data_IF_263336435196
#
_entry.id   IF_263336435196
#
_cell.length_a   1.000
_cell.length_b   1.000
_cell.length_c   1.000
_cell.angle_alpha   90.00
_cell.angle_beta   90.00
_cell.angle_gamma   90.00
#
_symmetry.space_group_name_H-M   'P 1'
#
loop_
_entity.id
_entity.type
_entity.pdbx_description
1 polymer ?
#
# COMPACT_ATOMS: atom_id res chain seq x y z
N UNK A 1 13.25 9.50 -7.86
CA UNK A 1 12.67 8.82 -8.46
C UNK A 1 12.40 7.85 -7.44
N UNK A 2 11.03 7.67 -6.93
CA UNK A 2 10.18 6.56 -5.75
C UNK A 2 10.80 5.19 -6.87
N UNK A 3 11.30 4.27 -6.00
CA UNK A 3 11.20 2.62 -6.78
C UNK A 3 10.18 1.92 -6.29
N UNK A 4 9.72 1.34 -7.69
CA UNK A 4 8.72 0.44 -7.32
C UNK A 4 9.07 -0.84 -5.96
N UNK A 5 8.36 -1.16 -5.90
CA UNK A 5 8.46 -2.41 -5.21
C UNK A 5 7.30 -3.27 -3.71
N UNK A 6 7.47 -4.36 -3.01
CA UNK A 6 6.50 -4.28 -2.33
C UNK A 6 7.28 -4.93 -0.71
N UNK A 7 6.57 -4.40 0.42
CA UNK A 7 7.23 -5.01 1.89
C UNK A 7 5.73 -5.56 2.45
N UNK A 8 6.56 -6.41 3.23
CA UNK A 8 5.45 -7.50 4.08
C UNK A 8 5.81 -7.36 5.37
N UNK A 9 4.55 -7.04 6.45
CA UNK A 9 4.69 -7.74 7.83
C UNK A 9 3.91 -8.59 8.24
N UNK A 10 4.38 -9.32 9.19
CA UNK A 10 3.93 -10.00 9.50
C UNK A 10 3.35 -9.98 10.95
N UNK A 11 2.36 -10.15 12.02
CA UNK A 11 2.46 -10.98 13.07
C UNK A 11 3.21 -12.07 13.64
N UNK A 12 3.81 -12.41 14.35
CA UNK A 12 4.51 -13.63 15.06
C UNK A 12 3.55 -14.40 15.44
N UNK A 13 2.35 -14.01 16.21
CA UNK A 13 1.29 -14.74 16.81
C UNK A 13 0.31 -15.52 15.62
N UNK A 14 0.20 -16.75 15.32
CA UNK A 14 -0.67 -17.12 14.64
C UNK A 14 -1.85 -17.48 15.40
N UNK A 15 -3.10 -17.41 14.85
CA UNK A 15 -4.44 -17.37 15.25
C UNK A 15 -4.75 -19.16 15.38
N UNK A 16 -6.00 -19.78 15.37
CA UNK A 16 -6.24 -20.80 15.73
C UNK A 16 -6.27 -22.20 14.02
N UNK A 17 -6.77 -21.32 13.12
CA UNK A 17 -6.59 -21.79 11.81
C UNK A 17 -5.54 -21.23 11.03
N UNK A 18 -4.06 -21.42 12.13
CA UNK A 18 -2.91 -21.06 11.59
C UNK A 18 -2.69 -19.76 10.54
N UNK A 19 -3.73 -19.05 10.48
CA UNK A 19 -3.35 -17.65 9.85
C UNK A 19 -2.95 -16.48 10.55
N UNK A 20 -2.35 -15.73 10.21
CA UNK A 20 -1.32 -14.48 10.72
C UNK A 20 -1.88 -13.11 10.43
N UNK A 21 -1.82 -12.34 11.05
CA UNK A 21 -2.40 -11.03 10.97
C UNK A 21 -1.15 -10.31 9.70
N UNK A 22 -1.30 -9.89 8.79
CA UNK A 22 -0.30 -9.37 7.72
C UNK A 22 -0.48 -7.87 7.39
N UNK A 23 0.11 -7.38 6.84
CA UNK A 23 -0.10 -6.16 6.09
C UNK A 23 1.20 -6.31 4.79
N UNK A 24 0.85 -5.71 3.54
CA UNK A 24 1.83 -5.65 2.73
C UNK A 24 1.48 -4.29 1.57
N UNK A 25 2.52 -3.70 1.41
CA UNK A 25 2.66 -2.17 1.17
C UNK A 25 3.58 -2.78 -0.50
N UNK A 26 2.51 -2.09 -1.60
CA UNK A 26 3.01 -2.18 -2.55
C UNK A 26 3.34 -0.72 -3.27
N UNK A 27 4.25 -0.63 -3.33
CA UNK A 27 4.72 1.02 -3.99
C UNK A 27 4.66 0.87 -5.37
N UNK A 28 3.54 1.14 -5.86
CA UNK A 28 3.81 1.18 -7.47
C UNK A 28 3.49 2.83 -8.58
N UNK A 29 4.59 3.51 -8.38
CA UNK A 29 4.56 4.91 -9.28
C UNK A 29 3.90 4.56 -10.49
N UNK A 30 3.75 5.63 -10.78
CA UNK A 30 3.34 6.87 -10.71
C UNK A 30 1.68 6.65 -9.81
N UNK A 31 1.16 5.42 -9.60
CA UNK A 31 -0.44 4.84 -9.44
C UNK A 31 -0.47 5.16 -7.83
N UNK A 32 0.99 5.36 -7.06
CA UNK A 32 0.33 5.58 -5.71
C UNK A 32 0.81 4.09 -4.85
N UNK A 33 0.69 4.20 -3.92
CA UNK A 33 0.54 3.15 -2.85
C UNK A 33 -0.48 2.34 -2.37
N UNK A 34 -0.56 0.73 -2.90
CA UNK A 34 -1.38 -0.13 -2.55
C UNK A 34 -1.45 -0.98 -1.18
N UNK A 35 -2.12 -0.97 -0.60
CA UNK A 35 -1.97 -1.67 0.79
C UNK A 35 -3.19 -2.81 0.92
N UNK A 36 -2.47 -4.08 1.33
CA UNK A 36 -2.79 -5.38 1.93
C UNK A 36 -3.22 -5.61 2.65
N UNK A 37 -4.10 -5.67 3.94
CA UNK A 37 -4.16 -5.60 5.43
C UNK A 37 -5.12 -6.55 5.79
N UNK A 38 -4.92 -7.82 6.26
CA UNK A 38 -5.88 -9.18 6.51
C UNK A 38 -4.75 -10.47 7.36
N UNK A 39 -5.91 -11.50 7.51
CA UNK A 39 -4.99 -12.13 7.85
C UNK A 39 -4.43 -13.52 6.43
N UNK A 40 -3.30 -13.46 6.57
CA UNK A 40 -2.53 -14.86 5.55
C UNK A 40 -2.42 -16.02 6.31
N UNK A 41 -3.01 -16.76 5.14
CA UNK A 41 -3.11 -18.12 5.24
C UNK A 41 -1.59 -18.93 5.74
N UNK A 42 -1.48 -19.99 6.14
CA UNK A 42 -0.61 -20.59 7.03
C UNK A 42 0.51 -20.96 5.48
N UNK A 43 -0.05 -21.40 4.36
CA UNK A 43 0.94 -22.29 3.19
C UNK A 43 1.61 -20.63 2.60
N UNK A 44 0.93 -19.45 2.88
CA UNK A 44 2.28 -18.43 2.13
C UNK A 44 2.47 -17.73 3.29
N UNK A 45 3.07 -18.23 4.26
CA UNK A 45 3.90 -17.53 5.46
C UNK A 45 5.53 -17.75 4.92
N UNK A 46 5.72 -18.90 3.91
CA UNK A 46 7.23 -18.85 3.60
C UNK A 46 7.53 -17.69 1.94
N UNK A 47 6.41 -16.95 1.70
CA UNK A 47 6.46 -16.31 0.79
C UNK A 47 7.17 -14.85 0.55
N UNK A 48 7.97 -14.48 -0.49
CA UNK A 48 8.39 -13.18 -0.61
C UNK A 48 7.39 -12.24 -0.75
N UNK A 49 7.82 -11.00 -0.45
CA UNK A 49 6.74 -9.49 -0.33
C UNK A 49 6.00 -9.51 -2.18
N UNK A 50 7.00 -9.95 -2.65
CA UNK A 50 6.27 -9.79 -4.69
C UNK A 50 6.08 -11.16 -4.74
N UNK A 51 5.69 -11.95 -3.97
CA UNK A 51 5.10 -13.73 -4.15
C UNK A 51 3.87 -13.30 -3.58
N UNK A 52 3.39 -12.98 -2.86
CA UNK A 52 2.05 -12.56 -2.07
C UNK A 52 1.08 -12.16 -2.82
N UNK A 53 -0.18 -13.52 -2.60
CA UNK A 53 -1.02 -13.10 -3.65
C UNK A 53 -2.32 -12.87 -2.98
N UNK A 54 -3.21 -12.30 -3.61
CA UNK A 54 -4.62 -11.48 -2.62
C UNK A 54 -5.24 -12.96 -2.40
N UNK A 55 -5.58 -14.05 -2.84
CA UNK A 55 -5.83 -15.43 -2.82
C UNK A 55 -5.14 -16.58 -1.44
N UNK A 56 -4.04 -15.78 -1.05
CA UNK A 56 -3.01 -16.17 0.22
C UNK A 56 -3.87 -15.65 1.28
N UNK A 57 -4.34 -14.62 1.66
CA UNK A 57 -5.49 -14.40 2.27
C UNK A 57 -6.51 -15.04 2.45
N UNK A 58 -7.02 -15.21 4.12
CA UNK A 58 -8.46 -15.88 4.12
C UNK A 58 -9.33 -15.00 4.28
N UNK A 59 -9.13 -13.51 4.66
CA UNK A 59 -9.93 -11.73 4.76
C UNK A 59 -8.42 -10.79 4.46
N UNK A 60 -9.08 -9.80 3.36
CA UNK A 60 -8.38 -8.85 3.06
C UNK A 60 -8.73 -7.38 2.80
N UNK A 61 -8.19 -6.63 3.33
CA UNK A 61 -8.48 -4.99 3.28
C UNK A 61 -7.77 -4.50 2.16
N UNK A 62 -8.20 -3.73 1.29
CA UNK A 62 -7.37 -2.98 -0.54
C UNK A 62 -7.42 -1.96 -0.06
N UNK A 63 -6.77 -1.00 0.07
CA UNK A 63 -6.84 0.28 0.00
C UNK A 63 -5.59 0.51 -0.81
N UNK A 64 -5.96 1.63 -1.48
CA UNK A 64 -5.06 2.64 -2.33
C UNK A 64 -4.80 4.17 -1.80
N UNK A 65 -3.40 4.42 -1.70
CA UNK A 65 -3.15 6.26 -1.38
C UNK A 65 -2.29 6.46 -2.00
N UNK A 66 -2.65 8.10 -2.24
CA UNK A 66 -1.84 8.76 -2.92
C UNK A 66 -0.27 9.48 -2.16
N UNK A 67 -0.27 9.27 -1.06
CA UNK A 67 0.52 9.16 -0.05
C UNK A 67 0.69 8.57 1.03
N UNK A 68 2.70 8.63 1.21
CA UNK A 68 2.86 7.73 2.34
C UNK A 68 1.66 8.03 3.59
N UNK A 69 2.24 9.51 3.71
CA UNK A 69 1.30 9.52 5.05
C UNK A 69 -0.23 9.44 5.34
N UNK A 70 -1.07 9.25 4.24
CA UNK A 70 -2.61 8.73 4.39
C UNK A 70 -2.34 7.02 4.61
N UNK A 71 -1.30 6.34 4.40
CA UNK A 71 -1.44 4.97 4.88
C UNK A 71 -1.10 5.08 6.35
N UNK A 72 -0.18 5.79 6.83
CA UNK A 72 0.35 6.06 8.10
C UNK A 72 -1.11 6.29 9.55
N UNK A 73 -1.90 7.63 8.82
CA UNK A 73 -2.52 8.14 9.54
C UNK A 73 -3.91 7.20 8.97
N UNK A 74 -4.42 6.63 8.12
CA UNK A 74 -5.23 5.04 7.96
C UNK A 74 -5.32 4.20 8.83
N UNK A 75 -4.18 3.43 9.00
CA UNK A 75 -4.23 2.52 9.93
C UNK A 75 -3.63 2.99 11.47
N UNK A 76 -3.68 4.30 12.06
CA UNK A 76 -3.32 4.72 12.95
C UNK A 76 -4.04 3.73 14.63
N UNK A 77 -4.95 3.55 14.55
CA UNK A 77 -6.03 3.35 15.38
C UNK A 77 -6.86 1.95 14.99
N UNK A 78 -6.07 1.12 13.59
CA UNK A 78 -6.47 -0.29 13.49
C UNK A 78 -5.83 -1.34 14.03
N UNK A 79 -5.99 -2.91 13.72
CA UNK A 79 -5.46 -3.76 14.15
C UNK A 79 -4.26 -4.31 13.74
N UNK A 80 -3.81 -3.45 12.64
CA UNK A 80 -2.35 -3.58 11.81
C UNK A 80 -1.90 -2.48 12.11
N UNK A 81 -2.15 -1.69 13.46
CA UNK A 81 -1.02 -0.66 13.45
C UNK A 81 0.12 -0.65 13.65
N UNK A 82 0.44 -1.83 14.56
CA UNK A 82 2.15 -2.12 14.96
C UNK A 82 2.96 -2.52 13.99
N UNK A 83 2.72 -3.39 12.80
CA UNK A 83 2.65 -3.90 11.80
C UNK A 83 2.87 -3.08 10.49
N UNK A 84 1.94 -1.57 10.45
CA UNK A 84 2.47 -0.50 9.93
C UNK A 84 3.45 0.29 10.27
N UNK A 85 3.49 0.13 11.44
CA UNK A 85 4.57 0.45 12.29
C UNK A 85 5.67 0.99 11.87
N UNK A 86 6.28 -0.78 11.64
CA UNK A 86 7.57 -1.24 11.63
C UNK A 86 7.96 -1.47 10.01
N UNK A 87 6.47 -1.40 8.97
CA UNK A 87 6.65 -0.67 7.77
C UNK A 87 7.10 0.21 6.91
N UNK A 88 6.89 1.19 8.16
CA UNK A 88 6.83 2.97 8.08
C UNK A 88 8.61 3.16 8.40
N UNK A 89 9.26 2.27 9.53
CA UNK A 89 11.00 2.28 9.92
C UNK A 89 11.43 1.73 8.23
N UNK A 90 11.04 0.92 7.73
CA UNK A 90 11.69 0.20 6.66
C UNK A 90 11.54 0.82 5.35
N UNK A 91 10.17 2.20 5.36
CA UNK A 91 9.76 2.64 4.52
C UNK A 91 11.10 3.94 4.32
N UNK A 92 11.32 4.15 5.28
CA UNK A 92 11.78 5.66 6.03
C UNK A 92 13.45 5.37 5.39
N UNK A 93 14.37 3.96 5.63
CA UNK A 93 15.52 3.32 5.37
C UNK A 93 15.38 3.46 3.89
N UNK A 94 14.89 3.08 3.42
CA UNK A 94 14.39 2.56 1.88
C UNK A 94 14.02 3.94 0.95
N UNK A 95 13.76 4.87 1.50
CA UNK A 95 13.30 6.35 0.53
C UNK A 95 13.35 7.41 1.29
N UNK A 96 14.94 7.06 1.90
CA UNK A 96 14.85 8.91 2.33
C UNK A 96 15.11 9.95 1.50
N UNK A 97 13.87 11.09 1.95
CA UNK A 97 13.31 11.66 1.73
C UNK A 97 11.83 11.83 0.85
N UNK A 98 11.00 10.36 0.68
CA UNK A 98 9.76 9.79 0.17
C UNK A 98 9.13 11.07 1.09
N UNK A 99 8.92 11.10 2.19
CA UNK A 99 8.00 11.97 2.77
C UNK A 99 6.75 12.82 2.42
N UNK A 100 7.20 13.35 1.37
CA UNK A 100 6.82 14.46 0.49
C UNK A 100 6.21 13.98 -0.86
N UNK A 101 5.24 14.01 -0.88
CA UNK A 101 4.38 13.77 -2.28
C UNK A 101 4.65 13.13 -3.48
N UNK A 102 3.90 12.19 -3.87
CA UNK A 102 4.11 11.60 -5.01
C UNK A 102 3.88 13.10 -5.97
N UNK A 103 4.58 13.31 -6.77
CA UNK A 103 4.00 14.68 -7.78
C UNK A 103 2.87 14.17 -8.67
N UNK A 104 1.88 14.95 -8.09
CA UNK A 104 0.31 14.86 -8.31
C UNK A 104 0.30 14.83 -9.81
N UNK A 105 -0.69 14.30 -10.23
CA UNK A 105 -0.90 13.73 -11.65
C UNK A 105 -1.27 15.15 -12.53
N UNK A 106 -0.67 15.48 -13.28
CA UNK A 106 -0.35 16.73 -14.18
C UNK A 106 -2.04 16.34 -14.25
N UNK A 107 -2.51 17.48 -13.58
CA UNK A 107 -3.87 18.13 -13.64
C UNK A 107 -4.45 17.19 -15.53
N UNK A 108 -5.20 16.98 -15.99
CA UNK A 108 -5.84 16.89 -17.20
C UNK A 108 -6.19 18.30 -17.55
N UNK A 109 -5.37 18.96 -18.44
CA UNK A 109 -6.01 19.54 -19.44
C UNK A 109 -7.48 19.78 -19.58
N UNK A 110 -7.71 20.70 -18.99
CA UNK A 110 -9.48 20.63 -19.14
C UNK A 110 -9.38 21.23 -21.01
N UNK A 111 -9.32 20.63 -21.92
CA UNK A 111 -9.84 20.86 -23.48
C UNK A 111 -11.48 21.53 -23.02
N UNK A 112 -11.36 22.62 -23.35
CA UNK A 112 -12.09 24.11 -23.69
C UNK A 112 -12.97 23.76 -24.64
N UNK A 113 -13.98 23.54 -24.60
CA UNK A 113 -15.07 23.46 -26.23
C UNK A 113 -14.80 24.20 -26.70
N UNK A 114 -14.05 23.80 -28.32
CA UNK A 114 -13.96 25.63 -28.65
C UNK A 114 -15.93 26.02 -29.13
N UNK A 115 -15.75 26.96 -29.07
CA UNK A 115 -17.12 28.15 -29.22
C UNK A 115 -17.07 27.22 -30.74
N UNK A 116 -18.21 26.42 -31.43
CA UNK A 116 -18.88 26.46 -32.56
C UNK A 116 -19.21 27.63 -33.43
N UNK A 117 -18.54 28.60 -33.46
CA UNK A 117 -19.02 29.58 -34.40
C UNK A 117 -19.67 29.34 -36.10
N UNK A 118 -21.27 28.98 -35.86
CA UNK A 118 -22.28 28.92 -36.80
C UNK A 118 -22.73 30.25 -36.95
N UNK A 119 -23.24 29.85 -38.11
CA UNK A 119 -22.94 30.38 -39.61
C UNK A 119 -23.51 32.68 -39.51
#
# INVERSE_FOLDING_TARGET
>A
MLRKGSLLERDPQPRDDGSVLAVSLHNRPPHGIMVWAGHLLPHALGKGPDDILLTDFSQVEKVSFCLWSDVWEYFAHREYASLVQQLREQVATLYPGGQGAIAAPARPRVVEPMPRSGP
#
